data_IF_137834023218
#
_entry.id   IF_137834023218
#
_cell.length_a   1.000
_cell.length_b   1.000
_cell.length_c   1.000
_cell.angle_alpha   90.00
_cell.angle_beta   90.00
_cell.angle_gamma   90.00
#
_symmetry.space_group_name_H-M   'P 1'
#
loop_
_entity.id
_entity.type
_entity.pdbx_description
1 polymer ?
#
# COMPACT_ATOMS: atom_id res chain seq x y z
N UNK A 1 12.96 1.02 6.18
CA UNK A 1 13.17 2.63 5.27
C UNK A 1 12.50 2.08 3.81
N UNK A 2 12.69 1.03 3.22
CA UNK A 2 12.45 1.13 1.72
C UNK A 2 11.19 2.12 1.21
N UNK A 3 9.97 2.06 2.09
CA UNK A 3 8.62 3.17 1.75
C UNK A 3 8.88 4.23 2.16
N UNK A 4 9.34 4.99 2.82
CA UNK A 4 10.25 6.45 3.26
C UNK A 4 10.64 7.14 2.28
N UNK A 5 11.35 6.39 1.35
CA UNK A 5 12.49 7.26 0.73
C UNK A 5 11.45 6.85 -0.87
N UNK A 6 10.51 5.86 -1.32
CA UNK A 6 9.92 6.17 -2.18
C UNK A 6 8.31 6.90 -2.44
N UNK A 7 8.31 7.19 -0.96
CA UNK A 7 6.50 8.23 -0.89
C UNK A 7 6.70 9.46 -0.94
N UNK A 8 8.14 9.90 -0.71
CA UNK A 8 8.28 11.15 -0.99
C UNK A 8 8.14 11.90 -2.62
N UNK A 9 8.70 10.78 -3.21
CA UNK A 9 8.03 11.55 -4.70
C UNK A 9 6.70 11.05 -5.72
N UNK A 10 5.96 9.85 -4.62
CA UNK A 10 5.23 9.58 -4.82
C UNK A 10 3.82 10.43 -5.40
N UNK A 11 2.72 10.84 -6.14
CA UNK A 11 1.99 11.39 -6.35
C UNK A 11 0.29 10.79 -6.40
N UNK A 12 0.50 9.34 -6.37
CA UNK A 12 -0.93 8.35 -5.79
C UNK A 12 -0.26 7.32 -5.97
N UNK A 13 -0.48 6.25 -4.92
CA UNK A 13 -0.61 5.26 -4.61
C UNK A 13 -1.83 3.83 -4.51
N UNK A 14 -1.76 3.87 -5.70
CA UNK A 14 -3.33 2.68 -5.59
C UNK A 14 -2.72 0.89 -5.04
N UNK A 15 -3.32 0.64 -4.17
CA UNK A 15 -2.89 -1.08 -3.77
C UNK A 15 -4.26 -1.61 -4.04
N UNK A 16 -4.40 -2.76 -3.98
CA UNK A 16 -5.53 -3.59 -4.15
C UNK A 16 -4.85 -4.99 -3.83
N UNK A 17 -5.50 -5.67 -2.68
CA UNK A 17 -5.32 -6.92 -2.07
C UNK A 17 -6.16 -7.59 -1.42
N UNK A 18 -6.60 -8.83 -1.23
CA UNK A 18 -7.13 -9.79 -0.12
C UNK A 18 -6.53 -9.76 1.61
N UNK A 19 -7.45 -9.41 2.26
CA UNK A 19 -6.93 -9.70 3.73
C UNK A 19 -6.53 -10.49 4.00
N UNK A 20 -7.49 -12.08 3.25
CA UNK A 20 -7.41 -13.19 3.50
C UNK A 20 -6.74 -14.11 2.52
N UNK A 21 -6.05 -13.52 1.87
CA UNK A 21 -5.07 -13.81 0.48
C UNK A 21 -3.58 -14.55 1.40
N UNK A 22 -3.40 -15.16 2.00
CA UNK A 22 -2.15 -15.57 2.26
C UNK A 22 -0.85 -15.09 1.47
N UNK A 23 -0.76 -14.96 0.17
CA UNK A 23 0.13 -14.43 -0.81
C UNK A 23 0.31 -13.12 -0.92
N UNK A 24 -0.60 -12.43 -0.23
CA UNK A 24 -0.66 -10.62 -0.21
C UNK A 24 -0.17 -10.23 0.93
N UNK A 25 0.71 -10.84 1.75
CA UNK A 25 0.88 -10.72 3.13
C UNK A 25 1.65 -9.35 2.75
N UNK A 26 3.12 -9.43 1.75
CA UNK A 26 3.71 -8.29 1.17
C UNK A 26 3.10 -7.33 0.65
N UNK A 27 1.80 -7.19 -0.01
CA UNK A 27 0.83 -6.04 -0.20
C UNK A 27 0.42 -5.35 0.70
N UNK A 28 0.35 -6.08 2.16
CA UNK A 28 -0.57 -5.76 3.01
C UNK A 28 0.39 -5.14 3.94
N UNK A 29 1.89 -5.36 4.44
CA UNK A 29 2.58 -4.86 4.81
C UNK A 29 3.07 -3.57 4.62
N UNK A 30 3.06 -3.58 2.87
CA UNK A 30 3.52 -2.11 2.51
C UNK A 30 2.14 -1.26 2.89
N UNK A 31 1.22 -1.81 2.38
CA UNK A 31 -0.28 -0.80 2.79
C UNK A 31 0.28 -0.16 4.04
N UNK A 32 0.41 -0.84 5.07
CA UNK A 32 0.82 -0.79 6.56
C UNK A 32 1.68 0.83 6.62
N UNK A 33 2.92 -0.08 6.05
CA UNK A 33 4.13 0.58 6.07
C UNK A 33 3.77 2.37 5.44
N UNK A 34 3.19 2.44 4.41
CA UNK A 34 2.59 3.69 3.20
C UNK A 34 1.87 4.89 4.56
N UNK A 35 0.69 4.10 4.97
CA UNK A 35 -0.02 4.80 6.03
C UNK A 35 0.69 4.79 7.37
N UNK A 36 1.50 4.48 7.99
CA UNK A 36 2.14 4.80 9.13
C UNK A 36 2.29 6.56 9.30
N UNK A 37 2.26 6.79 10.36
CA UNK A 37 2.08 8.33 10.86
C UNK A 37 3.29 8.74 10.06
N UNK A 38 4.31 8.02 10.96
CA UNK A 38 5.89 8.57 10.00
C UNK A 38 5.95 8.72 8.55
N UNK A 39 5.13 7.78 7.77
CA UNK A 39 5.47 7.93 6.43
C UNK A 39 4.78 9.03 5.81
N UNK A 40 3.47 9.02 6.21
CA UNK A 40 3.14 10.32 5.76
C UNK A 40 3.07 11.46 6.29
N UNK A 41 4.03 11.61 7.05
CA UNK A 41 4.84 12.78 7.89
C UNK A 41 5.44 13.38 6.42
N UNK A 42 6.17 12.27 6.02
CA UNK A 42 6.86 12.99 4.59
C UNK A 42 6.57 13.04 3.66
N UNK A 43 5.62 12.85 3.18
CA UNK A 43 4.80 12.91 1.77
C UNK A 43 3.42 13.15 2.41
N UNK A 44 2.69 13.96 2.85
CA UNK A 44 1.23 13.96 3.43
C UNK A 44 0.10 14.13 2.27
N UNK A 45 0.94 15.08 0.94
CA UNK A 45 -0.12 14.86 -0.25
C UNK A 45 -0.30 13.90 -0.79
N UNK A 46 0.67 12.52 -0.76
CA UNK A 46 0.33 11.34 -1.24
C UNK A 46 -1.05 10.39 -0.92
N UNK A 47 -1.91 10.92 -2.25
CA UNK A 47 -3.14 10.17 -1.73
C UNK A 47 -2.62 8.33 -1.80
N UNK A 48 -3.27 7.83 -1.28
CA UNK A 48 -3.26 6.41 -1.06
C UNK A 48 -4.65 5.85 -0.81
N UNK A 49 -4.66 4.77 -1.70
CA UNK A 49 -6.08 4.76 -2.04
C UNK A 49 -5.64 2.86 -2.05
N UNK A 50 -7.02 2.61 -0.90
CA UNK A 50 -6.87 0.96 -0.63
C UNK A 50 -8.14 0.49 -1.06
N UNK A 51 -8.18 -0.96 -2.42
CA UNK A 51 -9.34 -1.45 -2.66
C UNK A 51 -9.04 -2.79 -2.35
N UNK A 52 -10.00 -3.00 -1.68
CA UNK A 52 -10.38 -4.47 -0.54
C UNK A 52 -10.79 -5.11 -2.09
N UNK A 53 -10.09 -6.43 -2.78
CA UNK A 53 -10.61 -7.27 -3.51
C UNK A 53 -10.83 -8.32 -2.23
N UNK A 54 -12.49 -9.23 -3.10
CA UNK A 54 -12.86 -10.20 -2.58
C UNK A 54 -12.53 -11.36 -3.04
N UNK A 55 -11.92 -11.45 -4.02
CA UNK A 55 -11.93 -12.48 -4.94
C UNK A 55 -10.53 -13.22 -5.46
N UNK A 56 -11.05 -14.65 -5.62
CA UNK A 56 -9.49 -15.25 -5.74
C UNK A 56 -8.92 -15.51 -7.46
N UNK A 57 -9.18 -14.29 -7.65
CA UNK A 57 -8.47 -14.74 -9.63
C UNK A 57 -7.31 -13.25 -9.99
N UNK A 58 -7.03 -12.49 -9.00
CA UNK A 58 -6.26 -11.22 -9.02
C UNK A 58 -4.82 -11.52 -8.30
N UNK A 59 -3.60 -11.50 -8.71
CA UNK A 59 -2.60 -11.23 -8.29
C UNK A 59 -2.54 -10.20 -7.65
N UNK A 60 -2.21 -9.97 -6.75
CA UNK A 60 -2.02 -8.64 -5.52
C UNK A 60 -1.29 -7.35 -6.56
N UNK A 61 -1.52 -6.52 -6.95
CA UNK A 61 -1.22 -5.29 -7.77
C UNK A 61 -0.53 -4.33 -7.09
N UNK A 62 0.81 -4.10 -7.02
CA UNK A 62 1.54 -3.18 -6.22
C UNK A 62 2.06 -1.98 -6.94
#
# INVERSE_FOLDING_TARGET
MAAREIIRFLKKAEISFSSFDSRASGACEFYRQLNAGNTKKVNPKCEVVYTVTVHGKADPLI
#
